data_IF_686625540165
#
_entry.id   IF_686625540165
#
_cell.length_a   1.000
_cell.length_b   1.000
_cell.length_c   1.000
_cell.angle_alpha   90.00
_cell.angle_beta   90.00
_cell.angle_gamma   90.00
#
_symmetry.space_group_name_H-M   'P 1'
#
loop_
_entity.id
_entity.type
_entity.pdbx_description
1 polymer ?
#
# COMPACT_ATOMS: atom_id res chain seq x y z
N UNK A 1 56.30 4.22 35.14
CA UNK A 1 55.93 4.78 34.97
C UNK A 1 56.75 6.05 33.98
N UNK A 2 56.55 5.75 32.92
CA UNK A 2 55.98 5.15 31.50
C UNK A 2 56.33 4.87 30.30
N UNK A 3 56.79 3.39 29.77
CA UNK A 3 55.95 3.00 29.12
C UNK A 3 56.14 3.97 27.92
N UNK A 4 57.25 2.86 26.70
CA UNK A 4 57.40 3.37 25.53
C UNK A 4 56.26 4.29 24.58
N UNK A 5 56.62 5.01 23.83
CA UNK A 5 55.85 5.46 23.01
C UNK A 5 55.74 4.37 22.19
N UNK A 6 54.25 4.39 21.77
CA UNK A 6 53.85 3.39 20.31
C UNK A 6 54.15 4.46 19.03
N UNK A 7 54.62 3.95 18.05
CA UNK A 7 54.99 4.44 17.05
C UNK A 7 53.22 5.35 16.29
N UNK A 8 53.42 6.15 15.63
CA UNK A 8 52.00 6.63 15.16
C UNK A 8 51.29 5.62 14.43
N UNK A 9 50.35 5.18 14.21
CA UNK A 9 49.67 3.92 13.17
C UNK A 9 50.41 4.47 11.81
N UNK A 10 51.04 4.04 11.16
CA UNK A 10 51.38 4.22 9.16
C UNK A 10 49.93 4.61 9.08
N UNK A 11 50.23 5.99 8.33
CA UNK A 11 48.51 6.28 7.85
C UNK A 11 48.47 5.40 6.76
N UNK A 12 48.25 4.30 6.50
CA UNK A 12 47.53 3.73 5.79
C UNK A 12 46.08 4.35 5.71
N UNK A 13 45.84 5.14 5.03
CA UNK A 13 44.41 5.81 4.32
C UNK A 13 43.48 4.93 4.58
N UNK A 14 42.57 5.12 5.42
CA UNK A 14 41.40 3.86 4.91
C UNK A 14 41.00 3.78 4.10
N UNK A 15 41.03 2.33 3.42
CA UNK A 15 39.88 2.84 1.88
C UNK A 15 38.83 3.29 1.66
N UNK A 16 39.37 3.96 0.83
CA UNK A 16 37.57 4.94 0.35
C UNK A 16 36.09 3.51 1.02
N UNK A 17 35.38 4.39 1.57
CA UNK A 17 34.12 3.74 1.68
C UNK A 17 33.89 4.18 0.33
N UNK A 18 33.33 2.80 -0.08
CA UNK A 18 32.68 2.98 -1.60
C UNK A 18 31.74 3.83 -1.51
N UNK A 19 31.05 4.83 -1.70
CA UNK A 19 29.88 5.84 -2.17
C UNK A 19 28.50 4.61 -2.58
N UNK A 20 27.51 5.18 -2.19
CA UNK A 20 25.94 4.59 -1.83
C UNK A 20 25.98 4.04 -2.83
N UNK A 21 26.35 4.55 -4.39
CA UNK A 21 26.43 3.98 -5.81
C UNK A 21 27.36 3.06 -5.65
N UNK A 22 28.20 2.89 -5.66
CA UNK A 22 29.52 1.87 -5.51
C UNK A 22 28.52 0.60 -4.61
N UNK A 23 28.29 0.87 -3.72
CA UNK A 23 27.56 -0.04 -3.36
C UNK A 23 26.44 -0.64 -3.76
N UNK A 24 25.60 0.07 -4.34
CA UNK A 24 23.96 -0.13 -4.73
C UNK A 24 25.11 -0.54 -6.94
N UNK A 25 25.68 -0.66 -6.73
CA UNK A 25 26.16 -1.54 -8.21
C UNK A 25 26.92 -2.93 -8.02
N UNK A 26 26.96 -2.98 -6.64
CA UNK A 26 27.35 -4.60 -6.10
C UNK A 26 26.07 -4.99 -5.24
N UNK A 27 25.32 -4.17 -5.23
CA UNK A 27 23.53 -4.88 -5.05
C UNK A 27 23.41 -6.29 -5.02
N UNK A 28 23.44 -6.94 -6.54
CA UNK A 28 22.37 -8.18 -6.69
C UNK A 28 23.57 -8.85 -6.01
N UNK A 29 24.79 -8.73 -6.00
CA UNK A 29 25.45 -10.46 -5.03
C UNK A 29 25.38 -9.85 -3.53
N UNK A 30 25.19 -8.24 -2.88
CA UNK A 30 24.90 -8.40 -1.45
C UNK A 30 23.25 -8.78 -1.09
N UNK A 31 22.61 -8.51 -2.15
CA UNK A 31 21.27 -8.46 -1.77
C UNK A 31 21.17 -10.15 -1.85
N UNK A 32 21.91 -11.40 -2.92
CA UNK A 32 21.49 -12.45 -3.02
C UNK A 32 22.47 -13.06 -1.91
N UNK A 33 23.58 -12.62 -0.99
CA UNK A 33 23.46 -13.25 0.02
C UNK A 33 22.87 -13.02 1.25
N UNK A 34 22.09 -11.77 1.37
CA UNK A 34 20.84 -11.35 2.47
C UNK A 34 20.19 -12.61 2.27
N UNK A 35 19.59 -12.82 1.04
CA UNK A 35 18.49 -13.65 0.73
C UNK A 35 18.79 -15.11 1.18
N UNK A 36 19.88 -15.80 0.85
CA UNK A 36 20.31 -16.98 1.49
C UNK A 36 20.59 -17.18 3.03
N UNK A 37 20.79 -15.85 3.59
CA UNK A 37 20.94 -16.31 4.69
C UNK A 37 19.41 -16.00 5.78
N UNK A 38 18.83 -15.50 4.97
CA UNK A 38 17.51 -15.66 5.54
C UNK A 38 16.68 -16.54 5.25
N UNK A 39 16.57 -17.40 4.00
CA UNK A 39 16.10 -18.60 3.58
C UNK A 39 16.72 -19.88 4.70
N UNK A 40 18.14 -19.52 5.04
CA UNK A 40 18.33 -19.99 5.96
C UNK A 40 17.98 -20.12 7.46
N UNK A 41 18.00 -18.80 7.72
CA UNK A 41 17.32 -18.32 9.08
C UNK A 41 15.69 -18.52 9.28
N UNK A 42 14.82 -18.83 8.11
CA UNK A 42 13.53 -19.12 7.95
C UNK A 42 13.31 -20.83 8.26
N UNK A 43 14.15 -21.47 7.16
CA UNK A 43 14.72 -22.98 7.66
C UNK A 43 14.49 -23.61 8.73
N UNK A 44 15.34 -22.83 9.16
CA UNK A 44 15.83 -23.01 11.23
C UNK A 44 14.62 -22.34 11.91
N UNK A 45 13.95 -21.36 11.67
CA UNK A 45 12.84 -21.25 12.24
C UNK A 45 11.29 -21.63 12.53
N UNK A 46 11.32 -22.52 10.70
CA UNK A 46 10.40 -23.56 10.92
C UNK A 46 10.82 -24.75 11.44
N UNK A 47 12.00 -25.18 11.59
CA UNK A 47 11.86 -26.34 12.31
C UNK A 47 11.65 -26.25 13.64
N UNK A 48 12.30 -25.09 14.53
CA UNK A 48 12.55 -24.77 15.57
C UNK A 48 10.74 -24.60 15.85
N UNK A 49 10.02 -24.18 14.76
CA UNK A 49 8.39 -23.71 15.08
C UNK A 49 8.03 -25.26 15.18
N UNK A 50 8.70 -26.49 14.68
CA UNK A 50 8.01 -27.65 14.32
C UNK A 50 8.11 -28.55 15.66
N UNK A 51 9.45 -28.36 15.78
CA UNK A 51 9.89 -28.48 17.78
C UNK A 51 8.91 -28.88 18.79
N UNK A 52 8.81 -27.27 18.64
CA UNK A 52 7.49 -26.38 19.76
C UNK A 52 6.41 -26.79 19.42
N UNK A 53 5.98 -27.15 18.35
CA UNK A 53 4.55 -27.75 17.67
C UNK A 53 4.32 -29.07 18.19
N UNK A 54 5.46 -29.75 18.01
CA UNK A 54 5.17 -30.89 18.59
C UNK A 54 5.30 -31.52 19.95
N UNK A 55 6.15 -30.86 20.58
CA UNK A 55 6.38 -30.72 22.10
C UNK A 55 4.61 -29.80 22.99
N UNK A 56 4.19 -28.95 21.70
CA UNK A 56 3.06 -28.30 22.66
C UNK A 56 1.89 -29.45 22.31
N UNK A 57 2.03 -29.92 21.38
CA UNK A 57 0.69 -31.33 21.48
C UNK A 57 0.67 -32.30 21.87
N UNK A 58 2.28 -33.03 22.47
CA UNK A 58 2.64 -34.09 23.54
C UNK A 58 2.08 -33.53 25.10
N UNK A 59 2.21 -32.15 25.44
CA UNK A 59 1.82 -31.52 26.56
C UNK A 59 0.27 -31.04 26.53
N UNK A 60 -1.05 -31.04 25.59
CA UNK A 60 -1.58 -30.81 25.57
C UNK A 60 -2.23 -30.07 24.18
N UNK A 61 -3.56 -30.38 23.27
CA UNK A 61 -3.60 -30.07 22.19
C UNK A 61 -4.03 -28.09 22.32
N UNK A 62 -4.48 -27.68 23.52
CA UNK A 62 -4.86 -26.97 23.49
C UNK A 62 -4.19 -25.28 22.84
N UNK A 63 -2.87 -25.78 23.21
CA UNK A 63 -1.72 -24.52 22.46
C UNK A 63 -1.81 -24.99 20.97
N UNK A 64 -1.53 -25.45 20.51
CA UNK A 64 -1.61 -26.08 18.74
C UNK A 64 -3.30 -25.69 18.23
N UNK A 65 -4.36 -25.95 18.74
CA UNK A 65 -5.35 -25.05 18.76
C UNK A 65 -5.65 -23.71 18.88
N UNK A 66 -5.39 -23.26 19.59
CA UNK A 66 -5.11 -21.54 19.61
C UNK A 66 -4.37 -21.09 17.60
N UNK A 67 -3.59 -21.80 17.13
CA UNK A 67 -2.62 -21.57 15.94
C UNK A 67 -3.17 -21.97 14.83
N UNK A 68 -4.15 -22.69 15.16
CA UNK A 68 -5.28 -23.31 13.88
C UNK A 68 -6.35 -23.20 14.14
N UNK A 69 -7.15 -22.47 15.15
CA UNK A 69 -8.43 -21.77 15.31
C UNK A 69 -7.96 -20.42 14.16
N UNK A 70 -8.81 -20.10 12.61
CA UNK A 70 -9.01 -19.08 12.20
C UNK A 70 -9.16 -18.07 13.33
N UNK A 71 -8.29 -17.03 13.20
CA UNK A 71 -9.06 -15.43 13.64
C UNK A 71 -10.12 -15.14 12.72
N UNK A 72 -11.02 -15.50 13.08
CA UNK A 72 -12.43 -14.86 12.72
C UNK A 72 -12.30 -13.43 13.40
N UNK A 73 -11.93 -11.95 12.64
CA UNK A 73 -11.55 -10.98 12.45
C UNK A 73 -13.36 -10.81 13.02
N UNK A 74 -13.56 -9.69 13.89
CA UNK A 74 -15.24 -9.80 14.21
C UNK A 74 -15.28 -8.49 13.90
N UNK A 75 -16.67 -8.19 12.75
CA UNK A 75 -17.05 -7.07 12.15
C UNK A 75 -17.05 -6.13 13.27
N UNK A 76 -17.04 -4.29 12.82
CA UNK A 76 -17.47 -3.83 13.68
C UNK A 76 -18.78 -3.66 14.15
N UNK A 77 -18.90 -4.21 15.55
CA UNK A 77 -19.88 -4.52 16.42
C UNK A 77 -20.15 -3.08 17.27
N UNK A 78 -19.18 -2.80 17.63
CA UNK A 78 -19.36 -0.98 18.89
C UNK A 78 -17.58 -0.07 18.06
N UNK A 79 -17.72 0.86 18.41
CA UNK A 79 -16.49 1.73 18.58
C UNK A 79 -17.04 2.83 19.96
N UNK A 80 -15.70 2.66 20.26
CA UNK A 80 -15.39 3.63 21.61
C UNK A 80 -15.63 5.02 21.41
N UNK A 81 -16.50 5.98 21.96
CA UNK A 81 -16.88 7.14 21.92
C UNK A 81 -15.68 8.10 22.88
N UNK A 82 -14.63 8.74 22.20
CA UNK A 82 -13.39 9.36 22.83
C UNK A 82 -14.37 10.85 23.38
N UNK A 83 -15.67 10.69 23.27
CA UNK A 83 -16.24 12.31 24.51
C UNK A 83 -16.68 12.03 24.99
N UNK A 84 -16.92 11.18 25.22
CA UNK A 84 -17.99 10.05 26.65
C UNK A 84 -17.04 8.67 27.28
N UNK A 85 -15.90 9.38 27.31
CA UNK A 85 -14.86 8.42 28.04
C UNK A 85 -14.35 6.88 27.45
N UNK A 86 -14.50 6.89 26.10
CA UNK A 86 -14.49 5.69 25.50
C UNK A 86 -15.38 4.19 26.04
N UNK A 87 -16.54 5.10 26.49
CA UNK A 87 -17.59 4.39 26.71
C UNK A 87 -18.38 3.92 24.78
N UNK A 88 -18.10 2.38 25.00
CA UNK A 88 -18.69 1.57 23.65
C UNK A 88 -20.21 1.96 23.24
N UNK A 89 -20.13 2.77 21.88
CA UNK A 89 -21.20 2.72 20.98
C UNK A 89 -21.75 1.93 20.20
N UNK A 90 -22.68 1.35 20.29
CA UNK A 90 -23.16 0.05 19.66
C UNK A 90 -24.34 0.17 18.58
N UNK A 91 -24.88 1.82 18.24
CA UNK A 91 -26.15 2.17 17.59
C UNK A 91 -25.52 2.73 16.21
N UNK A 92 -26.01 2.35 15.10
CA UNK A 92 -25.74 2.56 13.85
C UNK A 92 -25.41 3.85 13.92
N UNK A 93 -26.71 4.95 13.88
CA UNK A 93 -26.27 6.30 14.25
C UNK A 93 -25.49 7.04 15.09
N UNK A 94 -25.15 6.49 16.11
CA UNK A 94 -24.25 7.34 16.84
C UNK A 94 -22.42 6.83 16.77
N UNK A 95 -22.54 5.24 16.05
CA UNK A 95 -21.26 4.60 15.45
C UNK A 95 -21.10 5.62 14.45
N UNK A 96 -21.65 6.29 13.41
CA UNK A 96 -21.60 6.80 12.41
C UNK A 96 -21.06 8.49 12.39
N UNK A 97 -21.43 8.88 13.28
CA UNK A 97 -21.33 10.39 14.28
C UNK A 97 -19.85 9.92 14.59
N UNK A 98 -19.81 9.48 15.00
CA UNK A 98 -18.60 9.35 15.75
C UNK A 98 -17.18 8.89 14.82
N UNK A 99 -17.62 8.07 13.88
CA UNK A 99 -16.13 8.16 12.38
C UNK A 99 -16.24 8.86 11.74
N UNK A 100 -17.53 9.54 12.03
CA UNK A 100 -17.57 10.85 10.94
C UNK A 100 -16.77 12.04 11.26
N UNK A 101 -16.59 12.46 12.97
CA UNK A 101 -16.16 12.92 13.63
C UNK A 101 -14.47 12.90 14.40
N UNK A 102 -14.06 11.46 13.40
CA UNK A 102 -13.03 11.22 13.83
C UNK A 102 -12.27 11.22 12.35
N UNK A 103 -12.92 10.67 11.10
CA UNK A 103 -12.05 10.58 9.68
C UNK A 103 -12.42 11.96 8.95
N UNK A 104 -13.42 12.53 8.90
CA UNK A 104 -14.14 13.82 8.30
C UNK A 104 -12.96 14.80 8.21
N UNK A 105 -11.86 15.07 9.06
CA UNK A 105 -11.26 15.94 9.54
C UNK A 105 -9.87 15.41 8.21
N UNK A 106 -9.81 14.17 8.17
CA UNK A 106 -8.47 13.70 7.61
C UNK A 106 -8.74 13.14 6.36
N UNK A 107 -9.88 12.99 5.62
CA UNK A 107 -10.55 12.22 4.70
C UNK A 107 -10.94 13.62 3.77
N UNK A 108 -11.56 14.55 4.35
CA UNK A 108 -12.00 15.98 3.84
C UNK A 108 -11.29 16.74 4.05
N UNK A 109 -10.21 17.06 4.53
CA UNK A 109 -9.36 18.28 4.83
C UNK A 109 -9.25 19.10 4.01
N UNK A 110 -9.41 19.28 2.86
CA UNK A 110 -9.94 20.26 1.74
C UNK A 110 -10.88 20.89 1.39
N UNK A 111 -12.07 20.15 1.98
CA UNK A 111 -13.35 19.83 1.86
C UNK A 111 -14.00 21.72 2.29
N UNK A 112 -12.90 22.04 3.35
CA UNK A 112 -13.96 23.25 4.49
C UNK A 112 -12.45 24.74 4.31
N UNK A 113 -12.08 24.87 5.28
CA UNK A 113 -11.19 26.28 5.20
C UNK A 113 -9.46 26.31 4.54
N UNK A 114 -9.33 24.72 4.84
CA UNK A 114 -8.03 24.16 3.77
C UNK A 114 -8.12 24.01 2.92
N UNK A 115 -7.11 24.64 2.10
CA UNK A 115 -7.25 24.35 0.48
C UNK A 115 -6.39 23.78 -0.08
N UNK A 116 -6.39 22.75 -1.17
CA UNK A 116 -5.21 21.55 -1.21
C UNK A 116 -4.13 22.37 -1.90
N UNK A 117 -2.93 21.76 -1.53
CA UNK A 117 -1.48 22.28 -2.28
C UNK A 117 -1.29 22.45 -3.63
N UNK A 118 -0.97 23.50 -4.45
CA UNK A 118 -1.49 23.64 -5.96
C UNK A 118 -0.17 22.77 -6.70
N UNK A 119 -0.73 22.46 -7.60
CA UNK A 119 -0.03 21.04 -8.17
C UNK A 119 1.27 21.83 -9.07
N UNK A 120 1.18 22.81 -9.54
CA UNK A 120 1.95 23.82 -10.13
C UNK A 120 2.87 24.39 -9.24
N UNK A 121 3.01 25.18 -8.67
CA UNK A 121 4.05 25.18 -7.22
C UNK A 121 4.70 24.13 -6.70
N UNK A 122 4.23 22.48 -6.20
CA UNK A 122 4.99 21.22 -6.32
C UNK A 122 5.82 20.91 -7.49
N UNK A 123 4.95 21.17 -8.53
CA UNK A 123 6.16 20.69 -10.14
C UNK A 123 7.35 21.93 -10.29
N UNK A 124 7.15 23.16 -10.13
CA UNK A 124 8.13 23.98 -10.15
C UNK A 124 9.18 23.87 -8.99
N UNK A 125 8.71 23.44 -7.88
CA UNK A 125 9.72 23.13 -6.94
C UNK A 125 10.71 21.52 -7.75
N UNK A 126 9.87 20.68 -7.68
CA UNK A 126 9.89 19.28 -7.13
C UNK A 126 10.16 19.15 -8.81
N UNK A 127 9.82 19.00 -10.24
CA UNK A 127 9.65 18.60 -11.31
C UNK A 127 11.02 18.59 -11.57
N UNK A 128 12.20 18.66 -11.31
CA UNK A 128 13.09 18.35 -11.34
C UNK A 128 14.02 17.34 -11.57
N UNK A 129 12.99 16.37 -10.88
CA UNK A 129 12.86 14.99 -10.05
C UNK A 129 12.23 14.06 -10.19
N UNK A 130 11.18 14.01 -11.86
CA UNK A 130 10.42 13.87 -12.04
C UNK A 130 11.03 12.96 -13.68
N UNK A 131 11.35 11.86 -13.69
CA UNK A 131 11.47 11.68 -14.77
C UNK A 131 10.52 11.00 -15.73
N UNK A 132 10.24 12.31 -16.95
CA UNK A 132 8.85 11.32 -17.87
C UNK A 132 9.49 10.54 -18.60
N UNK A 133 8.58 9.00 -18.48
CA UNK A 133 8.55 7.57 -19.07
C UNK A 133 7.42 7.36 -19.46
N UNK A 134 7.16 6.86 -20.50
CA UNK A 134 5.49 6.72 -21.25
C UNK A 134 5.26 5.14 -20.80
N UNK A 135 3.89 5.59 -20.01
CA UNK A 135 3.36 4.06 -19.35
C UNK A 135 2.74 3.19 -20.53
N UNK A 136 3.44 1.63 -20.67
CA UNK A 136 2.47 1.30 -21.89
C UNK A 136 1.40 0.71 -21.09
N UNK A 137 0.35 0.87 -22.04
CA UNK A 137 -1.11 0.23 -21.79
C UNK A 137 -1.45 -0.67 -22.65
N UNK A 138 -2.08 -2.38 -22.46
CA UNK A 138 -2.35 -2.97 -23.58
C UNK A 138 -4.06 -2.66 -23.60
N UNK A 139 -4.86 -3.07 -24.65
CA UNK A 139 -5.88 -3.43 -24.83
C UNK A 139 -6.61 -4.14 -23.80
N UNK A 140 -7.71 -4.07 -23.02
CA UNK A 140 -8.78 -4.64 -22.61
C UNK A 140 -9.07 -5.68 -23.34
N UNK A 141 -9.39 -6.95 -22.89
CA UNK A 141 -10.23 -8.22 -23.15
C UNK A 141 -10.88 -8.88 -22.46
N UNK A 142 -12.47 -10.21 -22.75
CA UNK A 142 -13.02 -10.48 -21.85
C UNK A 142 -12.01 -11.35 -21.09
N UNK A 143 -10.90 -12.04 -22.39
CA UNK A 143 -9.94 -12.73 -21.51
C UNK A 143 -9.15 -12.33 -20.55
N UNK A 144 -8.71 -11.41 -20.87
CA UNK A 144 -7.83 -10.43 -19.44
C UNK A 144 -8.37 -10.42 -18.74
N UNK A 145 -9.44 -9.96 -18.99
CA UNK A 145 -10.67 -9.88 -17.23
C UNK A 145 -10.84 -10.68 -16.71
N UNK A 146 -11.34 -12.42 -17.64
CA UNK A 146 -11.42 -13.32 -16.35
C UNK A 146 -9.73 -14.19 -16.29
N UNK A 147 -8.93 -13.79 -16.73
CA UNK A 147 -8.02 -14.28 -16.03
C UNK A 147 -7.65 -13.30 -15.11
N UNK A 148 -7.69 -11.81 -14.90
CA UNK A 148 -7.61 -11.29 -14.01
C UNK A 148 -8.57 -11.67 -12.52
N UNK A 149 -9.50 -12.10 -12.76
CA UNK A 149 -10.71 -12.44 -11.93
C UNK A 149 -10.12 -13.56 -11.43
N UNK A 150 -9.72 -14.94 -12.01
CA UNK A 150 -8.78 -16.20 -11.79
C UNK A 150 -7.55 -15.72 -10.34
N UNK A 151 -6.72 -14.57 -10.60
CA UNK A 151 -5.81 -13.85 -9.80
C UNK A 151 -6.78 -13.67 -8.14
N UNK A 152 -7.75 -13.47 -8.43
CA UNK A 152 -8.59 -12.20 -7.39
C UNK A 152 -9.23 -13.59 -6.23
N UNK A 153 -8.84 -13.29 -4.99
CA UNK A 153 -9.73 -14.05 -3.66
C UNK A 153 -11.13 -14.27 -3.94
N UNK A 154 -11.69 -15.55 -4.39
CA UNK A 154 -12.98 -15.89 -4.38
C UNK A 154 -13.82 -15.85 -3.32
N UNK A 155 -13.35 -15.22 -1.46
CA UNK A 155 -13.99 -14.79 -1.05
C UNK A 155 -13.98 -13.31 -0.03
N UNK A 156 -13.25 -12.41 -1.64
CA UNK A 156 -12.91 -11.41 -1.04
C UNK A 156 -14.55 -10.55 -0.93
N UNK A 157 -14.53 -9.38 -0.53
CA UNK A 157 -15.62 -8.45 -0.11
C UNK A 157 -16.07 -8.35 -1.22
N UNK A 158 -17.70 -8.20 -1.35
CA UNK A 158 -18.46 -7.88 -2.41
C UNK A 158 -18.75 -6.48 -2.84
N UNK A 159 -18.73 -5.44 -3.79
CA UNK A 159 -19.00 -4.01 -3.91
C UNK A 159 -20.41 -4.06 -3.58
N UNK A 160 -20.99 -3.06 -3.60
CA UNK A 160 -22.17 -2.59 -3.47
C UNK A 160 -23.37 -3.41 -4.36
N UNK A 161 -22.42 -3.50 -5.70
CA UNK A 161 -23.05 -3.94 -7.02
C UNK A 161 -23.82 -5.48 -7.06
N UNK A 162 -23.02 -5.73 -5.66
CA UNK A 162 -23.37 -7.21 -4.85
C UNK A 162 -22.37 -7.91 -6.10
N UNK A 163 -22.25 -8.53 -6.77
CA UNK A 163 -21.14 -9.10 -7.74
C UNK A 163 -19.77 -9.88 -6.97
N UNK A 164 -19.72 -11.11 -6.92
CA UNK A 164 -18.54 -11.60 -6.74
C UNK A 164 -18.23 -12.07 -7.68
N UNK A 165 -16.65 -12.52 -7.46
CA UNK A 165 -15.60 -12.82 -8.19
C UNK A 165 -15.79 -14.17 -8.89
N UNK A 166 -16.83 -15.11 -8.58
CA UNK A 166 -17.53 -16.33 -8.61
C UNK A 166 -18.37 -16.26 -9.87
N UNK A 167 -19.43 -14.94 -9.65
CA UNK A 167 -20.48 -14.54 -10.49
C UNK A 167 -19.73 -14.14 -11.79
N UNK A 168 -18.86 -13.10 -11.31
CA UNK A 168 -18.18 -12.23 -13.23
C UNK A 168 -17.63 -13.95 -13.51
N UNK A 169 -17.07 -14.85 -13.06
CA UNK A 169 -16.58 -16.15 -13.81
C UNK A 169 -17.05 -17.12 -14.47
N UNK A 170 -18.29 -16.82 -14.01
CA UNK A 170 -19.76 -17.41 -14.28
C UNK A 170 -19.88 -17.22 -16.07
N UNK A 171 -19.64 -15.91 -16.23
CA UNK A 171 -20.29 -15.04 -17.80
C UNK A 171 -19.46 -15.60 -18.83
N UNK A 172 -20.13 -15.78 -19.81
CA UNK A 172 -19.38 -15.95 -21.34
C UNK A 172 -18.51 -15.09 -21.46
N UNK A 173 -17.39 -15.20 -22.51
CA UNK A 173 -16.15 -14.16 -22.63
C UNK A 173 -16.83 -12.73 -23.46
N UNK A 174 -18.12 -13.07 -24.30
CA UNK A 174 -19.11 -12.15 -24.67
C UNK A 174 -19.48 -11.01 -23.98
N UNK A 175 -19.77 -11.58 -22.78
CA UNK A 175 -20.53 -10.74 -21.60
C UNK A 175 -19.64 -10.11 -21.09
N UNK A 176 -17.93 -11.05 -20.96
CA UNK A 176 -17.06 -10.23 -20.56
C UNK A 176 -16.24 -8.92 -21.12
N UNK A 177 -16.28 -9.15 -22.89
CA UNK A 177 -16.04 -8.28 -23.72
C UNK A 177 -17.07 -6.65 -23.94
N UNK A 178 -18.44 -7.28 -23.61
CA UNK A 178 -19.25 -6.12 -23.04
C UNK A 178 -18.63 -5.02 -21.93
N UNK A 179 -18.26 -5.84 -20.96
CA UNK A 179 -17.86 -4.66 -19.62
C UNK A 179 -16.25 -4.43 -20.29
N UNK A 180 -15.73 -5.07 -21.00
CA UNK A 180 -14.63 -4.20 -21.50
C UNK A 180 -14.78 -3.10 -22.44
N UNK A 181 -15.62 -2.72 -23.35
CA UNK A 181 -16.50 -1.97 -24.37
C UNK A 181 -17.03 -0.66 -23.04
N UNK A 182 -17.57 -1.34 -21.66
CA UNK A 182 -17.63 0.09 -21.00
C UNK A 182 -16.43 0.33 -20.18
N UNK A 183 -15.40 -0.57 -19.95
CA UNK A 183 -14.01 -0.13 -19.19
C UNK A 183 -13.52 0.99 -20.18
N UNK A 184 -13.19 0.48 -21.60
CA UNK A 184 -12.67 1.29 -22.46
C UNK A 184 -13.68 2.85 -22.40
N UNK A 185 -14.54 2.85 -22.46
CA UNK A 185 -15.59 4.62 -22.65
C UNK A 185 -15.18 4.90 -21.34
N UNK A 186 -14.80 4.41 -20.17
CA UNK A 186 -14.45 5.18 -18.86
C UNK A 186 -13.00 5.00 -19.30
N UNK A 187 -11.68 4.49 -19.61
CA UNK A 187 -10.91 5.04 -19.71
C UNK A 187 -10.71 6.65 -21.02
N UNK A 188 -11.87 6.23 -21.88
CA UNK A 188 -11.63 7.53 -23.05
C UNK A 188 -12.79 8.69 -22.37
N UNK A 189 -13.70 8.66 -21.73
CA UNK A 189 -14.27 9.32 -21.47
C UNK A 189 -14.01 10.01 -19.63
N UNK A 190 -13.86 9.48 -19.43
CA UNK A 190 -13.75 9.88 -17.67
C UNK A 190 -14.71 9.82 -17.28
N UNK A 191 -15.63 8.67 -17.12
CA UNK A 191 -16.95 8.84 -16.44
C UNK A 191 -17.06 7.20 -15.91
N UNK A 192 -17.31 6.97 -14.83
CA UNK A 192 -17.40 5.38 -14.11
C UNK A 192 -19.19 5.40 -14.24
N UNK A 193 -19.88 4.46 -14.60
CA UNK A 193 -20.86 4.38 -13.60
C UNK A 193 -21.53 4.56 -12.30
N UNK A 194 -22.23 5.06 -11.76
CA UNK A 194 -22.49 5.59 -10.19
C UNK A 194 -22.22 4.51 -9.57
N UNK A 195 -23.10 3.37 -10.16
CA UNK A 195 -22.78 2.25 -8.80
C UNK A 195 -21.56 1.60 -9.03
N UNK A 196 -20.60 1.50 -10.20
CA UNK A 196 -19.00 1.50 -9.90
C UNK A 196 -18.31 2.38 -9.10
N UNK A 197 -18.76 3.64 -9.35
CA UNK A 197 -18.16 4.72 -8.24
C UNK A 197 -19.01 4.73 -6.64
N UNK A 198 -19.34 4.04 -6.23
CA UNK A 198 -19.91 4.09 -4.68
C UNK A 198 -19.20 2.73 -3.89
N UNK A 199 -19.04 3.16 -2.99
CA UNK A 199 -18.30 2.09 -2.12
C UNK A 199 -18.83 2.18 -0.28
N UNK A 200 -17.87 1.36 0.06
CA UNK A 200 -17.87 1.37 1.35
C UNK A 200 -16.76 1.06 2.12
N UNK A 201 -16.41 1.73 3.29
CA UNK A 201 -15.15 1.79 3.81
C UNK A 201 -15.43 0.19 5.10
N UNK A 202 -14.71 -0.37 5.16
CA UNK A 202 -14.50 -1.35 6.15
C UNK A 202 -13.44 -1.40 7.36
N UNK A 203 -13.58 -1.02 8.29
CA UNK A 203 -12.56 -0.70 9.09
C UNK A 203 -11.87 -2.10 9.63
N UNK A 204 -10.22 -2.19 9.91
CA UNK A 204 -9.84 -3.35 10.30
C UNK A 204 -9.02 -3.01 11.30
N UNK A 205 -8.63 -3.49 12.78
CA UNK A 205 -8.02 -3.61 13.67
C UNK A 205 -6.61 -3.09 13.34
N UNK A 206 -5.94 -2.39 13.52
CA UNK A 206 -4.19 -2.58 13.47
C UNK A 206 -3.81 -2.83 14.94
N UNK A 207 -4.24 -3.43 15.69
CA UNK A 207 -3.80 -3.81 17.07
C UNK A 207 -5.04 -3.88 18.39
N UNK A 208 -4.87 -3.68 19.46
CA UNK A 208 -5.30 -3.61 20.65
C UNK A 208 -6.41 -1.92 20.63
N UNK A 209 -7.36 -2.34 20.96
CA UNK A 209 -8.17 -0.94 21.02
C UNK A 209 -9.58 -0.55 19.99
N UNK A 210 -10.59 -0.28 20.78
CA UNK A 210 -11.81 0.16 19.38
C UNK A 210 -12.01 1.22 19.28
N UNK A 211 -10.40 2.43 19.48
CA UNK A 211 -10.85 3.88 18.69
C UNK A 211 -11.36 3.88 17.76
N UNK A 212 -11.88 5.16 16.88
CA UNK A 212 -12.03 5.12 15.35
C UNK A 212 -10.68 5.49 14.83
N UNK A 213 -9.53 5.82 15.11
CA UNK A 213 -8.67 6.31 14.63
C UNK A 213 -7.47 5.00 14.77
N UNK A 214 -7.76 4.15 15.66
CA UNK A 214 -6.70 2.42 15.46
C UNK A 214 -7.30 1.69 14.79
N UNK A 215 -7.33 1.79 13.76
CA UNK A 215 -8.32 0.86 12.69
C UNK A 215 -8.44 1.99 11.54
N UNK A 216 -7.92 0.86 10.55
CA UNK A 216 -7.61 1.01 9.21
C UNK A 216 -9.09 0.71 8.24
N UNK A 217 -9.34 1.73 7.49
CA UNK A 217 -10.32 2.41 6.42
C UNK A 217 -10.44 1.31 5.22
N UNK A 218 -10.39 0.21 4.94
CA UNK A 218 -10.61 -0.14 3.91
C UNK A 218 -11.64 0.02 2.88
N UNK A 219 -11.38 0.40 1.93
CA UNK A 219 -12.16 0.56 0.99
C UNK A 219 -12.80 -0.50 0.11
N UNK A 220 -13.79 -0.83 0.36
CA UNK A 220 -14.10 -1.92 -0.80
C UNK A 220 -15.64 -1.63 -2.06
N UNK A 221 -14.53 -2.12 -2.80
CA UNK A 221 -15.45 -1.32 -4.48
C UNK A 221 -15.98 -2.37 -5.43
N UNK A 222 -16.30 -1.97 -6.49
CA UNK A 222 -16.69 -3.45 -7.02
C UNK A 222 -15.91 -4.13 -7.96
N UNK A 223 -16.34 -5.18 -8.17
CA UNK A 223 -15.06 -6.24 -8.44
C UNK A 223 -14.78 -6.12 -9.69
N UNK A 224 -15.41 -5.65 -10.81
CA UNK A 224 -14.96 -5.13 -11.86
C UNK A 224 -14.45 -3.82 -11.80
N UNK A 225 -14.23 -2.79 -10.93
CA UNK A 225 -13.78 -2.15 -10.70
C UNK A 225 -12.29 -2.17 -10.43
N UNK A 226 -11.98 -3.42 -9.24
CA UNK A 226 -10.98 -3.91 -8.88
C UNK A 226 -10.22 -5.01 -9.55
N UNK A 227 -10.83 -5.78 -10.28
CA UNK A 227 -10.55 -6.33 -12.20
C UNK A 227 -9.59 -5.02 -12.62
N UNK A 228 -10.13 -4.30 -13.03
CA UNK A 228 -9.44 -2.82 -14.19
C UNK A 228 -8.41 -2.64 -13.64
N UNK A 229 -8.55 -2.17 -12.12
CA UNK A 229 -7.67 -1.45 -11.29
C UNK A 229 -5.90 -2.36 -11.37
N UNK A 230 -6.72 -3.78 -11.50
CA UNK A 230 -5.58 -4.87 -11.34
C UNK A 230 -4.82 -4.96 -12.51
N UNK A 231 -5.67 -5.01 -13.32
CA UNK A 231 -5.17 -4.83 -15.01
C UNK A 231 -3.69 -4.06 -15.34
N UNK A 232 -4.59 -2.62 -14.48
CA UNK A 232 -3.63 -1.02 -14.87
C UNK A 232 -2.31 -1.73 -13.87
N UNK A 233 -2.54 -2.02 -12.84
CA UNK A 233 -1.90 -2.08 -12.00
C UNK A 233 -0.36 -3.48 -12.47
N UNK A 234 -0.84 -4.03 -12.90
CA UNK A 234 0.13 -5.34 -13.85
C UNK A 234 0.96 -4.71 -15.10
N UNK A 235 0.86 -3.41 -15.56
CA UNK A 235 1.31 -2.37 -16.32
C UNK A 235 1.88 -1.28 -15.73
N UNK A 236 1.50 -1.15 -14.64
CA UNK A 236 2.12 -0.02 -14.19
C UNK A 236 3.52 -0.28 -13.45
N UNK A 237 3.37 -1.38 -12.82
CA UNK A 237 4.36 -2.37 -11.94
C UNK A 237 5.65 -2.45 -12.98
N UNK A 238 5.31 -2.48 -13.91
CA UNK A 238 6.40 -2.23 -15.37
C UNK A 238 6.87 -1.21 -15.80
N UNK A 239 6.23 -0.53 -15.60
CA UNK A 239 6.66 1.01 -16.23
C UNK A 239 7.07 1.51 -14.92
N UNK A 240 6.74 1.17 -13.26
CA UNK A 240 7.54 1.82 -12.33
C UNK A 240 9.22 1.51 -12.23
N UNK A 241 9.67 0.39 -12.47
CA UNK A 241 10.93 -0.24 -12.60
C UNK A 241 11.88 0.93 -13.56
N UNK A 242 10.97 1.98 -14.47
CA UNK A 242 12.06 2.64 -15.41
C UNK A 242 12.24 3.97 -14.67
N UNK A 243 11.70 3.89 -13.80
CA UNK A 243 12.27 5.49 -12.49
C UNK A 243 12.24 5.37 -11.36
N UNK A 244 11.79 4.35 -10.24
CA UNK A 244 11.64 3.95 -9.24
C UNK A 244 12.78 4.36 -8.69
N UNK A 245 13.34 4.71 -7.58
CA UNK A 245 14.63 5.02 -7.13
C UNK A 245 15.78 3.66 -6.50
N UNK A 246 16.42 3.47 -7.14
CA UNK A 246 17.06 2.08 -6.56
C UNK A 246 17.17 1.38 -5.42
N UNK A 247 16.75 2.08 -4.26
CA UNK A 247 16.45 2.24 -2.83
C UNK A 247 15.23 2.29 -2.30
N UNK A 248 13.93 2.03 -3.29
CA UNK A 248 12.63 1.91 -3.22
C UNK A 248 12.55 0.26 -3.01
N UNK A 249 11.82 -0.07 -2.25
CA UNK A 249 11.84 -1.66 -2.01
C UNK A 249 10.15 -1.85 -1.80
N UNK A 250 9.09 -1.01 -1.64
CA UNK A 250 7.87 -1.44 -1.49
C UNK A 250 7.39 -1.57 -2.85
N UNK A 251 6.06 -2.56 -2.80
CA UNK A 251 5.89 -2.81 -3.73
C UNK A 251 6.48 -2.81 -4.95
N UNK A 252 7.42 -3.65 -5.23
CA UNK A 252 8.09 -3.82 -6.52
C UNK A 252 8.53 -5.43 -6.30
N UNK A 253 8.66 -5.58 -7.71
CA UNK A 253 8.43 -6.87 -8.09
C UNK A 253 10.54 -7.23 -7.71
N UNK A 254 10.39 -8.48 -6.88
CA UNK A 254 11.55 -9.09 -6.35
C UNK A 254 12.59 -7.83 -5.11
N UNK A 255 11.58 -7.62 -4.65
CA UNK A 255 12.32 -6.26 -3.89
C UNK A 255 11.45 -6.15 -2.41
N UNK A 256 11.82 -6.53 -1.44
CA UNK A 256 11.23 -6.52 -0.31
C UNK A 256 11.83 -5.79 1.29
N UNK A 257 10.87 -6.08 2.08
CA UNK A 257 11.81 -4.96 3.52
C UNK A 257 13.06 -5.81 4.10
N UNK A 258 12.82 -7.13 3.47
CA UNK A 258 14.60 -7.57 3.65
C UNK A 258 15.43 -7.36 3.21
N UNK A 259 15.36 -7.39 1.84
CA UNK A 259 16.38 -6.56 1.05
C UNK A 259 17.03 -5.60 1.68
N UNK A 260 15.93 -4.70 2.38
CA UNK A 260 16.39 -3.14 2.96
C UNK A 260 17.07 -3.35 3.80
N UNK A 261 16.22 -4.52 4.89
CA UNK A 261 16.91 -4.69 6.59
C UNK A 261 18.59 -4.95 5.95
N UNK A 262 18.49 -6.12 4.95
CA UNK A 262 20.15 -6.71 4.82
C UNK A 262 20.92 -5.76 4.01
N UNK A 263 20.69 -4.68 3.44
CA UNK A 263 21.30 -3.39 3.18
C UNK A 263 21.98 -2.69 4.61
N UNK A 264 20.83 -2.12 5.37
CA UNK A 264 21.29 -1.70 6.49
C UNK A 264 22.15 -2.42 7.32
N UNK A 265 21.93 -3.73 7.51
CA UNK A 265 22.85 -4.20 8.45
C UNK A 265 24.12 -4.26 8.15
N UNK A 266 24.19 -4.59 6.73
CA UNK A 266 25.62 -4.68 6.08
C UNK A 266 26.04 -2.95 6.37
N UNK A 267 25.79 -2.16 6.12
CA UNK A 267 25.86 -0.90 5.89
C UNK A 267 26.74 -0.81 7.40
N UNK A 268 26.14 -0.92 8.66
CA UNK A 268 26.18 -0.91 9.55
C UNK A 268 27.83 -1.68 10.44
N UNK A 269 27.55 -3.01 9.84
CA UNK A 269 28.85 -3.88 10.01
C UNK A 269 30.00 -3.31 9.44
N UNK A 270 29.75 -2.90 8.40
CA UNK A 270 31.11 -2.37 7.06
C UNK A 270 31.76 -0.79 8.25
N UNK A 271 30.63 -0.18 8.36
CA UNK A 271 31.54 1.21 9.47
C UNK A 271 31.64 0.52 10.42
N UNK A 272 31.00 -0.27 11.31
CA UNK A 272 32.06 -0.81 12.36
C UNK A 272 33.22 -1.26 12.19
N UNK A 273 33.32 -1.86 11.48
CA UNK A 273 34.76 -2.70 10.81
C UNK A 273 35.87 -1.86 10.52
N UNK A 274 35.17 -0.46 9.90
CA UNK A 274 36.24 0.64 9.35
C UNK A 274 36.00 1.26 10.90
N UNK A 275 35.31 1.26 12.05
CA UNK A 275 35.41 2.53 13.28
C UNK A 275 35.36 3.72 12.65
N UNK A 276 34.10 3.58 12.02
CA UNK A 276 33.35 5.14 11.72
C UNK A 276 31.95 4.76 12.06
N UNK A 277 31.79 6.17 12.73
CA UNK A 277 30.25 6.92 13.18
C UNK A 277 29.17 6.71 11.94
N UNK A 278 28.41 5.98 12.05
CA UNK A 278 27.49 5.65 11.20
C UNK A 278 25.93 5.84 12.37
N UNK A 279 24.88 6.82 11.26
CA UNK A 279 23.86 7.18 12.16
C UNK A 279 22.88 7.27 10.98
N UNK A 280 21.10 6.88 11.52
CA UNK A 280 20.21 7.42 10.86
C UNK A 280 19.04 7.76 11.34
N UNK A 281 17.89 8.46 10.35
CA UNK A 281 16.58 9.07 10.75
C UNK A 281 15.90 8.40 9.88
N UNK A 282 14.87 7.71 10.83
CA UNK A 282 13.72 7.31 11.23
C UNK A 282 12.22 8.19 10.30
N UNK A 283 11.85 8.31 9.34
CA UNK A 283 10.92 9.18 9.23
C UNK A 283 9.57 8.22 8.51
N UNK A 284 8.37 8.55 9.33
CA UNK A 284 6.84 7.84 8.78
C UNK A 284 5.88 8.91 8.71
N UNK A 285 4.97 8.46 7.44
CA UNK A 285 3.92 9.34 7.25
C UNK A 285 2.33 9.07 8.27
N UNK A 286 2.17 9.99 8.84
CA UNK A 286 0.88 9.67 9.70
C UNK A 286 -0.37 9.53 8.62
N UNK A 287 -0.77 8.85 8.62
CA UNK A 287 -2.53 8.37 7.74
C UNK A 287 -2.07 8.51 6.36
N UNK A 288 -0.84 8.13 5.91
CA UNK A 288 -0.68 8.35 4.31
C UNK A 288 -1.36 7.83 3.08
N UNK A 289 -1.93 6.94 3.42
CA UNK A 289 -3.22 7.06 2.42
C UNK A 289 -3.97 7.56 2.06
N UNK A 290 -4.47 8.39 3.38
CA UNK A 290 -5.56 9.37 3.57
C UNK A 290 -5.73 10.38 3.38
N UNK A 291 -4.51 11.25 3.66
CA UNK A 291 -3.84 12.70 3.42
C UNK A 291 -3.40 13.31 2.12
N UNK A 292 -3.17 12.14 1.04
CA UNK A 292 -2.57 12.58 -0.54
C UNK A 292 -3.23 13.41 -0.69
N UNK A 293 -2.79 14.90 -1.11
CA UNK A 293 -3.42 15.74 -2.16
C UNK A 293 -3.32 15.06 -3.60
N UNK A 294 -5.23 14.66 -3.72
CA UNK A 294 -5.44 13.98 -5.09
C UNK A 294 -4.65 15.06 -6.28
N UNK A 295 -5.06 16.09 -6.23
CA UNK A 295 -4.32 17.17 -7.52
C UNK A 295 -2.97 16.70 -7.77
N UNK A 296 -2.29 16.95 -6.73
CA UNK A 296 -0.77 17.02 -6.72
C UNK A 296 -0.37 15.60 -7.36
N UNK A 297 -1.45 14.42 -6.95
CA UNK A 297 -0.70 13.36 -7.75
C UNK A 297 -0.91 12.97 -8.86
N UNK A 298 -2.19 13.17 -8.99
CA UNK A 298 -2.78 13.22 -10.95
C UNK A 298 -1.69 13.84 -11.62
N UNK A 299 -1.13 15.25 -11.43
CA UNK A 299 -0.53 15.99 -12.06
C UNK A 299 1.05 15.63 -11.98
N UNK A 300 1.57 14.86 -10.80
CA UNK A 300 2.78 14.35 -10.83
C UNK A 300 2.58 12.78 -11.84
N UNK A 301 1.40 11.99 -11.80
CA UNK A 301 1.59 10.76 -12.67
C UNK A 301 1.27 11.38 -13.58
N UNK A 302 0.83 12.24 -14.32
CA UNK A 302 0.96 12.74 -15.52
C UNK A 302 1.94 13.03 -16.53
N UNK A 303 3.08 14.10 -15.45
CA UNK A 303 4.70 14.18 -16.07
C UNK A 303 5.20 13.10 -16.05
N UNK A 304 5.10 12.19 -14.90
CA UNK A 304 6.03 10.99 -15.00
C UNK A 304 5.63 10.02 -16.21
N UNK A 305 4.40 10.80 -16.84
CA UNK A 305 3.83 9.57 -17.99
C UNK A 305 2.87 8.37 -17.79
N UNK A 306 2.05 8.63 -16.74
CA UNK A 306 0.81 7.55 -16.92
C UNK A 306 -0.03 7.54 -18.35
N UNK A 307 -0.27 6.64 -18.08
CA UNK A 307 -1.39 6.29 -19.73
C UNK A 307 -3.03 7.25 -19.44
N UNK A 308 -2.67 8.35 -20.79
CA UNK A 308 -3.77 9.13 -20.16
C UNK A 308 -4.99 8.35 -19.86
N UNK A 309 -5.26 7.35 -20.53
CA UNK A 309 -6.47 6.52 -20.64
C UNK A 309 -6.81 6.17 -18.89
N UNK A 310 -5.80 6.06 -18.55
CA UNK A 310 -5.61 5.51 -16.98
C UNK A 310 -5.98 6.63 -16.11
N UNK A 311 -5.30 7.37 -16.79
CA UNK A 311 -5.02 8.66 -15.35
C UNK A 311 -6.16 9.36 -15.63
N UNK A 312 -7.10 9.38 -17.13
CA UNK A 312 -8.71 9.82 -16.95
C UNK A 312 -9.50 9.22 -15.81
N UNK A 313 -9.32 7.34 -16.14
CA UNK A 313 -9.96 6.63 -15.52
C UNK A 313 -10.56 6.89 -13.86
N UNK A 314 -8.66 7.33 -13.34
CA UNK A 314 -8.11 7.14 -11.98
C UNK A 314 -9.21 8.70 -11.23
N UNK A 315 -8.33 9.66 -12.36
CA UNK A 315 -9.13 11.49 -11.41
C UNK A 315 -11.28 11.13 -11.74
N UNK A 316 -11.65 10.54 -12.66
CA UNK A 316 -12.70 9.98 -12.90
C UNK A 316 -13.40 9.27 -11.24
N UNK A 317 -12.78 8.42 -11.14
CA UNK A 317 -13.07 7.42 -9.69
C UNK A 317 -12.90 8.56 -8.60
N UNK A 318 -11.54 9.14 -8.12
CA UNK A 318 -11.81 10.05 -7.16
C UNK A 318 -12.89 11.35 -7.10
N UNK A 319 -13.32 11.78 -8.23
CA UNK A 319 -13.63 12.78 -8.40
C UNK A 319 -15.58 12.29 -8.12
N UNK A 320 -15.74 11.42 -8.30
CA UNK A 320 -17.27 10.49 -8.78
C UNK A 320 -17.17 9.70 -7.51
N UNK A 321 -16.56 9.55 -6.72
CA UNK A 321 -16.60 8.11 -5.78
C UNK A 321 -17.16 8.49 -4.07
N UNK A 322 -18.31 8.09 -4.18
CA UNK A 322 -18.84 7.95 -2.69
C UNK A 322 -18.97 7.01 -2.07
N UNK A 323 -18.40 6.86 -0.68
CA UNK A 323 -18.60 5.88 0.30
C UNK A 323 -19.29 6.20 1.63
N UNK A 324 -19.29 5.21 2.64
CA UNK A 324 -20.10 5.16 3.62
C UNK A 324 -19.30 4.20 4.51
N UNK A 325 -19.50 4.36 6.22
CA UNK A 325 -18.79 3.66 6.73
C UNK A 325 -19.68 1.95 6.41
N UNK A 326 -19.08 1.03 7.09
CA UNK A 326 -19.97 -0.60 6.88
C UNK A 326 -20.12 -0.66 8.70
N UNK A 327 -20.96 -0.71 9.41
CA UNK A 327 -21.15 -0.96 11.01
C UNK A 327 -22.35 -1.91 10.81
N UNK A 328 -21.46 -3.32 11.32
CA UNK A 328 -23.18 -4.09 11.82
C UNK A 328 -24.05 -4.97 10.95
N UNK A 329 -23.20 -4.86 9.59
CA UNK A 329 -24.04 -5.10 8.25
C UNK A 329 -24.81 -4.08 7.87
N UNK A 330 -25.09 -3.14 8.38
CA UNK A 330 -25.28 -1.91 8.10
C UNK A 330 -24.61 -0.95 7.12
N UNK A 331 -25.16 0.07 6.25
CA UNK A 331 -24.29 1.37 6.08
C UNK A 331 -24.43 3.00 6.55
N UNK A 332 -24.08 3.27 6.82
CA UNK A 332 -23.77 4.99 7.16
C UNK A 332 -24.09 5.65 6.15
N UNK A 333 -23.92 7.10 6.53
CA UNK A 333 -24.27 8.34 5.52
C UNK A 333 -23.17 8.20 4.48
N UNK A 334 -22.94 8.38 3.15
CA UNK A 334 -22.00 8.56 2.20
C UNK A 334 -21.76 10.10 2.27
N UNK A 335 -20.84 9.85 1.99
CA UNK A 335 -19.84 10.86 1.72
C UNK A 335 -18.73 11.21 0.25
N UNK A 336 -18.20 12.10 -0.12
CA UNK A 336 -17.07 12.30 -0.71
C UNK A 336 -16.03 12.89 -0.11
N UNK A 337 -14.48 11.98 -0.38
CA UNK A 337 -13.20 12.60 0.37
C UNK A 337 -12.30 13.68 -0.85
N UNK A 338 -12.07 14.45 -0.24
CA UNK A 338 -11.51 15.87 -0.85
C UNK A 338 -10.14 15.11 -1.43
N UNK A 339 -9.04 13.91 -0.59
CA UNK A 339 -7.89 13.63 -0.68
C UNK A 339 -7.62 12.57 -0.39
N UNK A 340 -6.92 12.01 -0.02
CA UNK A 340 -6.44 10.70 -0.08
C UNK A 340 -6.83 9.52 -1.48
N UNK A 341 -5.67 8.45 -1.42
CA UNK A 341 -5.84 7.54 -2.23
C UNK A 341 -6.73 6.19 -1.65
N UNK A 342 -7.18 5.13 -2.41
CA UNK A 342 -7.98 4.55 -1.96
C UNK A 342 -7.19 2.99 -1.23
N UNK A 343 -7.22 3.34 0.27
CA UNK A 343 -6.91 1.89 0.36
C UNK A 343 -7.65 0.81 0.53
N UNK A 344 -6.93 -0.62 -0.30
CA UNK A 344 -7.44 -1.27 -1.09
C UNK A 344 -7.00 -1.48 -2.58
N UNK A 345 -7.07 0.32 -3.20
CA UNK A 345 -7.29 -0.08 -4.54
C UNK A 345 -5.86 -1.26 -5.05
N UNK A 346 -5.70 -1.67 -5.72
CA UNK A 346 -4.44 -1.85 -6.55
C UNK A 346 -3.13 -0.75 -6.67
N UNK A 347 -4.11 0.28 -7.77
CA UNK A 347 -3.20 1.32 -7.72
C UNK A 347 -2.53 1.95 -6.80
N UNK A 348 -3.03 2.15 -6.03
CA UNK A 348 -2.60 3.01 -4.77
C UNK A 348 -1.04 2.83 -4.28
N UNK A 349 -0.85 1.85 -4.27
CA UNK A 349 0.61 1.68 -4.36
C UNK A 349 1.56 2.17 -4.95
N UNK A 350 1.21 2.43 -6.36
CA UNK A 350 2.11 2.91 -7.29
C UNK A 350 2.29 4.10 -7.07
N UNK A 351 1.26 4.85 -6.44
CA UNK A 351 0.42 6.20 -6.32
C UNK A 351 1.70 6.38 -5.21
N UNK A 352 1.54 5.79 -3.98
CA UNK A 352 3.08 5.59 -3.35
C UNK A 352 3.97 6.10 -3.98
N UNK A 353 4.38 5.12 -4.47
CA UNK A 353 5.89 5.16 -5.05
C UNK A 353 6.28 6.05 -5.90
N UNK A 354 4.67 6.71 -6.58
CA UNK A 354 5.41 8.07 -7.37
C UNK A 354 5.50 9.52 -6.37
N UNK A 355 4.93 9.61 -5.40
CA UNK A 355 5.06 10.65 -4.44
C UNK A 355 6.54 10.22 -3.93
N UNK A 356 7.32 9.15 -3.25
CA UNK A 356 8.01 8.94 -2.55
C UNK A 356 9.33 9.07 -3.50
N UNK A 357 8.91 8.19 -4.85
CA UNK A 357 10.37 8.81 -5.52
C UNK A 357 11.21 10.32 -5.81
N UNK A 358 10.02 11.42 -6.03
CA UNK A 358 10.63 12.71 -5.44
C UNK A 358 11.36 13.11 -4.33
N UNK A 359 11.25 12.37 -3.39
CA UNK A 359 12.14 12.53 -2.30
C UNK A 359 12.85 11.79 -1.67
N UNK A 360 13.35 10.62 -2.53
CA UNK A 360 14.65 9.48 -2.53
C UNK A 360 15.63 10.12 -3.41
#
# INVERSE_FOLDING_TARGET
PPRGAFPPPSGRASPPVPSLADIVDQYDGVVALGRAHALREEQRRVAQWRDRMNEAWAQGPGKVFHWTKDKQDTPLVMVADPDNGDRPCASIEGMDEILHKAWDPIMRKYGGAEQEPCPEEFMRRYGRYVQTTPMESKPLTGGRIRRRLRKMGLKTARGLDGWAVVDLLQLPNQVLDKLVDLLHLVEEVGEWPEMLARGYISLVPKGEGMGPLKMRPLSVLSQVYRAWAGLRMEEAMVWQEEWAHPLAYAFRPKRGALDAASLLALLLELHRLLKRRFGGIGLDYIKCFDLIPQAQLLRLAAEQGMSVGVLRAVAAMYRQLRRCFKMVGCLGSFFAATNGILQGCPLSVIFINLLTTVWM
#
